data_IF_356076904559
#
_entry.id   IF_356076904559
#
_cell.length_a   1.000
_cell.length_b   1.000
_cell.length_c   1.000
_cell.angle_alpha   90.00
_cell.angle_beta   90.00
_cell.angle_gamma   90.00
#
_symmetry.space_group_name_H-M   'P 1'
#
loop_
_entity.id
_entity.type
_entity.pdbx_description
1 polymer ?
#
# COMPACT_ATOMS: atom_id res chain seq x y z
N UNK A 1 -40.98 -17.42 83.62
CA UNK A 1 -40.33 -15.68 83.02
C UNK A 1 -39.54 -16.21 82.19
N UNK A 2 -38.97 -16.55 81.35
CA UNK A 2 -38.01 -16.85 80.00
C UNK A 2 -37.92 -15.59 78.83
N UNK A 3 -36.84 -14.77 79.34
CA UNK A 3 -36.82 -13.93 77.99
C UNK A 3 -36.16 -14.29 76.51
N UNK A 4 -36.64 -14.08 75.65
CA UNK A 4 -36.37 -14.64 74.39
C UNK A 4 -35.78 -13.43 73.68
N UNK A 5 -34.50 -12.84 73.74
CA UNK A 5 -33.54 -12.20 73.37
C UNK A 5 -33.64 -12.39 71.08
N UNK A 6 -34.14 -11.59 70.29
CA UNK A 6 -34.17 -12.11 68.96
C UNK A 6 -33.02 -11.32 68.68
N UNK A 7 -31.80 -11.89 68.35
CA UNK A 7 -30.77 -11.91 67.64
C UNK A 7 -31.26 -11.51 65.86
N UNK A 8 -31.28 -10.01 65.50
CA UNK A 8 -31.45 -9.87 64.26
C UNK A 8 -29.96 -9.72 63.35
N UNK A 9 -29.71 -10.66 62.45
CA UNK A 9 -28.76 -10.84 61.85
C UNK A 9 -28.92 -9.86 60.36
N UNK A 10 -27.83 -8.89 59.93
CA UNK A 10 -27.87 -8.11 58.95
C UNK A 10 -27.33 -8.86 57.87
N UNK A 11 -27.95 -9.59 56.82
CA UNK A 11 -27.16 -10.31 55.82
C UNK A 11 -27.01 -9.12 54.73
N UNK A 12 -25.12 -8.39 55.28
CA UNK A 12 -24.96 -7.33 53.64
C UNK A 12 -24.75 -8.09 52.62
N UNK A 13 -25.71 -8.00 51.74
CA UNK A 13 -25.59 -8.69 49.72
C UNK A 13 -24.13 -8.01 49.36
N UNK A 14 -23.30 -7.88 49.58
CA UNK A 14 -22.54 -7.77 48.40
C UNK A 14 -22.86 -8.04 47.10
N UNK A 15 -23.30 -7.10 46.18
CA UNK A 15 -23.99 -7.43 44.63
C UNK A 15 -22.27 -7.29 44.17
N UNK A 16 -21.63 -8.38 44.20
CA UNK A 16 -20.23 -7.91 43.04
C UNK A 16 -20.76 -7.45 41.95
N UNK A 17 -20.48 -6.12 41.10
CA UNK A 17 -20.68 -6.03 39.54
C UNK A 17 -19.52 -7.12 38.74
N UNK A 18 -19.91 -8.01 38.47
CA UNK A 18 -19.11 -8.63 37.26
C UNK A 18 -19.25 -8.16 36.25
N UNK A 19 -18.16 -6.83 35.85
CA UNK A 19 -18.03 -6.28 34.61
C UNK A 19 -17.56 -7.48 33.76
N UNK A 20 -18.71 -7.39 32.47
CA UNK A 20 -18.44 -8.33 31.80
C UNK A 20 -16.32 -8.53 31.50
N UNK A 21 -16.61 -9.19 31.47
CA UNK A 21 -14.90 -10.13 30.96
C UNK A 21 -15.16 -9.86 28.91
N UNK A 22 -15.04 -8.65 28.52
CA UNK A 22 -15.07 -8.56 27.44
C UNK A 22 -13.59 -9.65 26.58
N UNK A 23 -13.51 -10.73 26.34
CA UNK A 23 -13.19 -11.35 25.90
C UNK A 23 -11.97 -9.96 24.84
N UNK A 24 -10.27 -10.22 24.54
CA UNK A 24 -9.49 -9.60 23.93
C UNK A 24 -10.34 -9.12 22.56
N UNK A 25 -10.01 -8.07 22.00
CA UNK A 25 -10.44 -7.59 20.76
C UNK A 25 -9.21 -8.12 20.22
N UNK A 26 -10.10 -8.93 18.60
CA UNK A 26 -8.79 -9.66 17.96
C UNK A 26 -8.54 -8.44 16.95
N UNK A 27 -7.12 -8.18 16.41
CA UNK A 27 -6.82 -7.50 15.16
C UNK A 27 -6.14 -8.27 14.29
N UNK A 28 -6.52 -8.79 13.19
CA UNK A 28 -6.11 -9.66 12.41
C UNK A 28 -5.52 -9.04 11.28
N UNK A 29 -4.25 -8.51 10.63
CA UNK A 29 -3.78 -7.92 9.84
C UNK A 29 -2.97 -8.94 8.74
N UNK A 30 -3.08 -8.67 7.38
CA UNK A 30 -2.28 -9.35 6.18
C UNK A 30 -1.30 -8.29 5.15
N UNK A 31 -0.70 -8.86 4.98
CA UNK A 31 0.44 -8.09 4.08
C UNK A 31 0.87 -9.20 3.39
N UNK A 32 0.89 -9.01 1.69
CA UNK A 32 1.07 -9.74 0.48
C UNK A 32 2.24 -9.27 0.05
N UNK A 33 3.40 -8.85 1.02
CA UNK A 33 4.91 -8.58 0.72
C UNK A 33 5.41 -9.44 1.72
N UNK A 34 6.29 -10.43 1.78
CA UNK A 34 7.29 -10.72 3.05
C UNK A 34 7.96 -9.47 3.85
N UNK A 35 8.56 -10.24 5.33
CA UNK A 35 8.43 -9.27 6.42
C UNK A 35 9.72 -8.43 6.38
N UNK A 36 10.78 -8.95 5.02
CA UNK A 36 12.02 -8.45 5.38
C UNK A 36 11.81 -7.25 4.23
N UNK A 37 11.02 -6.72 3.97
CA UNK A 37 11.08 -5.58 2.83
C UNK A 37 10.34 -4.34 3.88
N UNK A 38 10.27 -3.07 2.92
CA UNK A 38 9.70 -1.63 3.96
C UNK A 38 8.39 -1.69 4.84
N UNK A 39 7.57 -1.87 3.79
CA UNK A 39 6.52 -2.47 4.44
C UNK A 39 6.23 -3.80 5.41
N UNK A 40 7.00 -4.47 4.99
CA UNK A 40 7.00 -6.01 6.46
C UNK A 40 7.22 -5.36 7.47
N UNK A 41 8.49 -4.78 7.37
CA UNK A 41 8.91 -4.44 8.49
C UNK A 41 7.87 -3.09 9.26
N UNK A 42 7.35 -2.16 8.57
CA UNK A 42 6.44 -1.17 9.21
C UNK A 42 5.46 -2.01 9.65
N UNK A 43 4.87 -3.07 9.37
CA UNK A 43 3.80 -3.82 9.95
C UNK A 43 4.05 -4.48 11.13
N UNK A 44 5.50 -5.20 11.18
CA UNK A 44 6.28 -5.79 12.44
C UNK A 44 6.15 -4.34 13.57
N UNK A 45 6.51 -3.13 13.31
CA UNK A 45 6.44 -2.16 14.28
C UNK A 45 5.00 -1.73 14.90
N UNK A 46 3.89 -1.99 13.71
CA UNK A 46 2.97 -1.69 13.93
C UNK A 46 2.42 -2.58 15.26
N UNK A 47 2.60 -3.36 15.07
CA UNK A 47 2.11 -5.38 15.74
C UNK A 47 3.05 -4.79 17.00
N UNK A 48 4.25 -4.44 17.26
CA UNK A 48 4.58 -4.21 18.13
C UNK A 48 3.97 -3.00 19.10
N UNK A 49 3.82 -2.22 18.25
CA UNK A 49 2.91 -0.10 19.25
C UNK A 49 1.74 -1.04 19.47
N UNK A 50 1.14 -1.75 18.67
CA UNK A 50 -0.37 -2.06 18.85
C UNK A 50 -0.60 -3.14 20.59
N UNK A 51 1.02 -3.71 20.73
CA UNK A 51 0.49 -5.02 22.05
C UNK A 51 1.41 -3.99 23.00
N UNK A 52 2.25 -3.25 22.72
CA UNK A 52 2.71 -2.25 23.34
C UNK A 52 1.64 -0.80 24.39
N UNK A 53 0.52 -0.72 23.65
CA UNK A 53 0.40 0.63 23.89
C UNK A 53 -1.25 -0.48 24.64
N UNK A 54 -1.84 -1.71 24.26
CA UNK A 54 -2.94 -2.07 24.19
C UNK A 54 -2.75 -3.54 25.33
N UNK A 55 -1.79 -3.74 25.42
CA UNK A 55 -1.20 -5.16 26.36
C UNK A 55 -2.31 -6.65 25.49
N UNK A 56 -2.68 -6.95 27.13
CA UNK A 56 -4.03 -8.07 27.03
C UNK A 56 -5.22 -7.65 26.70
N UNK A 57 -5.75 -6.57 26.23
CA UNK A 57 -6.58 -5.85 25.58
C UNK A 57 -7.08 -6.20 24.26
N UNK A 58 -5.69 -6.51 23.80
CA UNK A 58 -5.94 -7.15 21.69
C UNK A 58 -5.73 -8.47 21.86
N UNK A 59 -5.89 -9.23 20.76
CA UNK A 59 -5.03 -10.41 20.58
C UNK A 59 -4.75 -10.02 19.56
N UNK A 60 -3.64 -9.87 18.65
CA UNK A 60 -3.08 -9.59 16.90
C UNK A 60 -2.41 -10.34 17.00
N UNK A 61 -3.20 -10.82 15.50
CA UNK A 61 -2.24 -11.69 14.27
C UNK A 61 -1.86 -10.92 12.87
N UNK A 62 -0.48 -10.95 13.20
CA UNK A 62 -0.37 -10.49 11.69
C UNK A 62 0.31 -12.01 10.86
N UNK A 63 -0.31 -11.40 9.22
CA UNK A 63 -0.08 -12.46 8.76
C UNK A 63 1.18 -11.83 7.24
N UNK A 64 2.09 -12.02 6.97
CA UNK A 64 2.63 -11.78 5.83
C UNK A 64 2.73 -12.80 4.70
N UNK A 65 3.85 -12.38 3.34
CA UNK A 65 3.60 -13.28 1.85
C UNK A 65 2.89 -13.57 1.48
N UNK A 66 1.67 -12.73 1.61
CA UNK A 66 0.17 -13.42 1.14
C UNK A 66 -0.13 -14.72 1.93
N UNK A 67 0.26 -14.89 3.26
CA UNK A 67 -0.28 -16.48 3.76
C UNK A 67 -1.49 -16.61 4.33
N UNK A 68 -2.32 -15.45 4.46
CA UNK A 68 -3.71 -15.12 4.88
C UNK A 68 -4.61 -14.57 3.38
N UNK A 69 -4.23 -13.36 2.73
CA UNK A 69 -4.81 -12.94 1.64
C UNK A 69 -3.65 -12.29 0.61
N UNK A 70 -3.56 -13.04 -0.96
CA UNK A 70 -2.30 -11.98 -1.65
C UNK A 70 -2.79 -11.34 -1.59
N UNK A 71 -2.06 -10.39 -2.92
CA UNK A 71 -2.74 -9.00 -3.99
C UNK A 71 -3.79 -9.33 -4.42
N UNK A 72 -3.92 -10.13 -4.55
CA UNK A 72 -6.02 -9.91 -5.48
C UNK A 72 -6.79 -10.08 -4.85
N UNK A 73 -6.98 -10.59 -3.47
CA UNK A 73 -8.06 -11.41 -2.25
C UNK A 73 -7.92 -10.28 -1.00
N UNK A 74 -6.76 -9.60 -0.92
CA UNK A 74 -6.72 -9.07 0.37
C UNK A 74 -7.94 -7.83 0.53
N UNK A 75 -8.67 -7.38 -0.65
CA UNK A 75 -9.52 -6.13 -0.74
C UNK A 75 -10.62 -7.24 -0.27
N UNK A 76 -10.71 -7.89 -0.91
CA UNK A 76 -11.98 -8.88 -0.44
C UNK A 76 -12.51 -9.16 0.86
N UNK A 77 -11.20 -9.75 1.30
CA UNK A 77 -11.30 -10.34 2.77
C UNK A 77 -11.30 -8.93 3.63
N UNK A 78 -10.98 -7.69 3.47
CA UNK A 78 -10.92 -6.47 4.34
C UNK A 78 -12.66 -6.32 4.16
N UNK A 79 -13.27 -6.34 2.79
CA UNK A 79 -14.76 -5.69 2.98
C UNK A 79 -15.53 -7.14 3.79
N UNK A 80 -15.14 -7.86 3.54
CA UNK A 80 -15.78 -9.25 4.53
C UNK A 80 -15.59 -9.53 5.87
N UNK A 81 -14.43 -8.60 6.23
CA UNK A 81 -14.23 -8.40 7.83
C UNK A 81 -13.30 -10.04 8.50
N UNK A 82 -12.96 -10.54 7.15
CA UNK A 82 -12.47 -11.71 7.68
C UNK A 82 -10.98 -11.07 7.99
N UNK A 83 -10.41 -10.17 7.82
CA UNK A 83 -8.78 -9.20 8.30
C UNK A 83 -9.19 -8.01 8.84
N UNK A 84 -8.82 -7.43 9.10
CA UNK A 84 -9.03 -6.03 9.57
C UNK A 84 -8.49 -5.17 9.57
N UNK A 85 -7.11 -5.08 9.31
CA UNK A 85 -6.25 -4.00 8.72
C UNK A 85 -5.67 -4.79 7.25
N UNK A 86 -4.96 -3.98 5.83
CA UNK A 86 -4.92 -4.46 4.89
C UNK A 86 -3.70 -3.07 4.51
N UNK A 87 -2.44 -3.25 4.09
CA UNK A 87 -1.89 -2.21 3.36
C UNK A 87 -1.38 -2.48 1.69
N UNK A 88 -2.43 -2.99 0.94
CA UNK A 88 -1.95 -2.82 -0.67
C UNK A 88 -1.43 -1.18 -1.46
N UNK A 89 -0.95 -1.65 -2.32
CA UNK A 89 -0.73 -0.51 -3.20
C UNK A 89 -2.16 0.14 -3.55
N UNK A 90 -1.79 1.41 -3.74
CA UNK A 90 -3.00 2.01 -3.84
C UNK A 90 -3.96 1.94 -5.23
N UNK A 91 -3.23 1.54 -6.35
CA UNK A 91 -3.84 0.77 -7.01
C UNK A 91 -5.06 -0.70 -7.20
N UNK A 92 -4.48 -1.64 -6.38
CA UNK A 92 -5.43 -2.31 -6.11
C UNK A 92 -6.60 -1.97 -5.33
N UNK A 93 -6.91 -1.16 -4.77
CA UNK A 93 -8.77 -0.83 -4.86
C UNK A 93 -8.85 -0.26 -6.18
N UNK A 94 -8.72 -0.62 -6.71
CA UNK A 94 -9.22 -0.09 -8.35
C UNK A 94 -10.60 -0.64 -8.44
N UNK A 95 -10.70 -1.99 -8.41
CA UNK A 95 -12.15 -2.74 -8.49
C UNK A 95 -13.08 -2.00 -7.95
N UNK A 96 -12.94 -1.83 -6.79
CA UNK A 96 -13.84 -0.93 -5.68
C UNK A 96 -13.91 0.67 -6.18
N UNK A 97 -12.99 1.39 -5.70
CA UNK A 97 -12.63 2.40 -5.73
C UNK A 97 -11.83 3.38 -7.26
N UNK A 98 -12.15 2.72 -8.29
CA UNK A 98 -11.33 2.91 -9.53
C UNK A 98 -10.85 4.54 -9.88
N UNK A 99 -11.49 5.35 -8.98
CA UNK A 99 -10.54 7.23 -9.00
C UNK A 99 -9.45 6.75 -8.31
N UNK A 100 -9.30 6.17 -7.49
CA UNK A 100 -8.18 5.64 -6.85
C UNK A 100 -6.86 6.10 -7.60
N UNK A 101 -6.89 5.62 -8.82
CA UNK A 101 -6.55 5.04 -10.20
C UNK A 101 -5.82 6.55 -10.47
N UNK A 102 -6.15 7.98 -10.18
CA UNK A 102 -5.96 9.31 -10.68
C UNK A 102 -4.84 9.42 -9.64
N UNK A 103 -4.31 9.12 -8.79
CA UNK A 103 -3.11 9.17 -8.02
C UNK A 103 -2.21 8.73 -7.97
N UNK A 104 -2.27 7.94 -9.07
CA UNK A 104 -0.77 6.81 -9.89
C UNK A 104 -0.97 7.22 -11.42
N UNK A 105 -1.49 8.19 -11.71
CA UNK A 105 -1.46 8.98 -13.04
C UNK A 105 0.52 8.99 -13.32
N UNK A 106 1.22 8.53 -14.23
CA UNK A 106 2.42 8.55 -14.57
C UNK A 106 2.68 9.62 -15.04
N UNK A 107 4.18 10.12 -13.79
CA UNK A 107 4.73 11.25 -13.85
C UNK A 107 3.68 12.82 -12.89
N UNK A 108 2.34 11.97 -12.51
CA UNK A 108 1.83 13.68 -11.84
C UNK A 108 2.61 13.61 -10.53
N UNK A 109 2.00 12.98 -9.38
CA UNK A 109 2.56 12.84 -8.19
C UNK A 109 4.22 11.80 -7.66
N UNK A 110 5.13 13.10 -7.74
CA UNK A 110 6.47 12.54 -7.93
C UNK A 110 7.62 12.58 -6.78
N UNK A 111 6.78 12.82 -5.56
CA UNK A 111 7.31 12.75 -4.24
C UNK A 111 6.50 12.31 -2.87
N UNK A 112 6.97 11.74 -2.01
CA UNK A 112 6.05 11.68 -0.85
C UNK A 112 5.36 13.19 -0.65
N UNK A 113 5.48 14.41 -0.55
CA UNK A 113 5.02 15.45 0.14
C UNK A 113 4.02 15.88 -1.03
N UNK A 114 3.93 15.52 -2.19
CA UNK A 114 3.05 15.53 -3.24
C UNK A 114 1.53 14.56 -2.86
N UNK A 115 1.87 13.17 -2.49
CA UNK A 115 1.35 11.87 -2.16
C UNK A 115 0.43 12.75 -1.01
N UNK A 116 1.19 12.70 0.33
CA UNK A 116 0.46 13.61 1.48
C UNK A 116 -0.33 14.44 1.33
N UNK A 117 -0.15 15.36 0.49
CA UNK A 117 -1.17 16.75 0.25
C UNK A 117 -2.42 16.18 -0.39
N UNK A 118 -1.96 15.53 -1.41
CA UNK A 118 -3.05 15.42 -2.26
C UNK A 118 -4.36 14.03 -1.69
N UNK A 119 -3.38 13.09 -0.92
CA UNK A 119 -4.24 12.13 -0.25
C UNK A 119 -5.23 12.69 1.45
N UNK A 120 -4.65 13.98 1.19
CA UNK A 120 -5.51 15.21 2.66
C UNK A 120 -6.05 15.75 2.02
N UNK A 121 -6.06 16.28 0.48
CA UNK A 121 -6.72 17.45 0.50
C UNK A 121 -8.15 17.09 0.15
N UNK A 122 -8.85 18.10 0.41
CA UNK A 122 -10.55 17.98 0.30
C UNK A 122 -11.42 17.69 -1.19
N UNK A 123 -10.67 18.63 -1.72
CA UNK A 123 -10.89 18.25 -3.26
C UNK A 123 -10.89 16.82 -3.81
N UNK A 124 -9.91 16.59 -3.89
CA UNK A 124 -9.22 14.98 -4.42
C UNK A 124 -9.41 14.19 -3.67
N UNK A 125 -9.81 13.75 -2.38
CA UNK A 125 -10.69 13.06 -1.59
C UNK A 125 -12.01 13.16 -1.79
N UNK A 126 -12.94 13.79 -2.44
CA UNK A 126 -14.48 13.77 -2.84
C UNK A 126 -14.04 12.42 -4.06
N UNK A 127 -13.47 12.54 -4.72
CA UNK A 127 -12.62 11.34 -6.04
C UNK A 127 -13.18 10.11 -5.43
N UNK A 128 -12.56 9.86 -4.47
CA UNK A 128 -11.99 8.28 -4.51
C UNK A 128 -12.78 7.61 -2.97
N UNK A 129 -12.94 8.77 -2.07
CA UNK A 129 -13.31 8.40 -0.26
C UNK A 129 -14.74 7.45 -0.38
N UNK A 130 -15.46 7.91 -1.08
CA UNK A 130 -17.06 7.58 -1.03
C UNK A 130 -17.39 6.32 -2.01
N UNK A 131 -16.02 6.42 -2.52
CA UNK A 131 -16.05 4.63 -3.21
C UNK A 131 -15.43 3.73 -2.15
N UNK A 132 -14.89 3.89 -1.33
CA UNK A 132 -13.85 3.10 -0.41
C UNK A 132 -15.30 3.05 0.67
N UNK A 133 -15.54 4.20 1.67
CA UNK A 133 -16.39 4.07 2.29
C UNK A 133 -17.69 2.99 2.12
N UNK A 134 -18.18 3.21 0.76
CA UNK A 134 -19.36 2.35 0.13
C UNK A 134 -19.23 0.99 0.20
N UNK A 135 -17.87 0.16 0.28
CA UNK A 135 -17.27 -0.94 -0.06
C UNK A 135 -16.60 -1.32 1.01
N UNK A 136 -17.23 -0.66 2.50
CA UNK A 136 -16.83 -1.29 3.93
C UNK A 136 -15.31 -1.24 3.94
N UNK A 137 -15.21 -0.04 3.59
CA UNK A 137 -13.26 0.34 3.37
C UNK A 137 -13.30 1.71 4.55
N UNK A 138 -12.25 1.80 5.13
CA UNK A 138 -12.09 3.24 5.56
C UNK A 138 -10.27 2.94 5.90
N UNK A 139 -9.96 4.59 4.77
CA UNK A 139 -8.43 4.63 5.06
C UNK A 139 -8.10 5.32 5.99
N UNK A 140 -7.01 4.63 7.06
CA UNK A 140 -6.92 4.98 8.15
C UNK A 140 -5.02 5.36 8.64
N UNK A 141 -4.07 5.00 7.31
CA UNK A 141 -2.71 5.67 7.09
C UNK A 141 -2.86 5.60 5.53
N UNK A 142 -1.57 5.81 4.98
CA UNK A 142 -0.56 6.24 3.82
C UNK A 142 0.89 5.68 4.20
N UNK A 143 1.18 4.95 3.33
CA UNK A 143 2.75 4.35 3.64
C UNK A 143 3.49 4.61 2.43
N UNK A 144 4.66 5.20 2.16
CA UNK A 144 5.46 4.96 1.23
C UNK A 144 6.39 3.63 0.82
N UNK A 145 6.05 3.95 -0.82
CA UNK A 145 7.11 2.75 -1.28
C UNK A 145 7.92 3.09 -2.10
N UNK A 146 8.04 4.19 -2.24
CA UNK A 146 9.04 4.85 -3.16
C UNK A 146 8.63 4.81 -4.86
N UNK A 147 9.24 5.40 -5.51
CA UNK A 147 9.35 5.43 -7.20
C UNK A 147 9.73 3.92 -7.63
N UNK A 148 8.90 3.95 -8.14
CA UNK A 148 8.76 2.79 -9.28
C UNK A 148 9.59 3.17 -10.33
N UNK A 149 10.57 1.51 -11.00
CA UNK A 149 11.75 1.39 -11.79
C UNK A 149 11.44 0.18 -12.50
N UNK A 150 11.71 0.27 -13.67
CA UNK A 150 11.06 -0.86 -14.64
C UNK A 150 12.91 -1.98 -14.43
N UNK A 151 12.64 -3.06 -14.63
CA UNK A 151 13.37 -4.60 -14.86
C UNK A 151 13.20 -4.87 -16.07
N UNK A 152 13.96 -5.15 -16.71
CA UNK A 152 13.96 -6.57 -17.46
C UNK A 152 15.34 -7.47 -18.17
N UNK A 153 14.33 -8.72 -18.75
CA UNK A 153 15.97 -9.12 -19.60
C UNK A 153 16.06 -8.81 -20.69
N UNK A 154 17.21 -9.03 -21.12
CA UNK A 154 17.80 -8.15 -22.50
C UNK A 154 19.45 -8.24 -22.57
N UNK A 155 20.31 -7.77 -23.84
CA UNK A 155 21.13 -7.64 -23.50
C UNK A 155 21.49 -6.30 -23.51
N UNK A 156 20.41 -5.37 -23.87
CA UNK A 156 20.96 -4.19 -24.20
C UNK A 156 19.68 -3.03 -22.66
N UNK A 157 19.95 -1.87 -22.39
CA UNK A 157 19.03 -1.42 -21.43
C UNK A 157 17.59 -0.66 -22.32
N UNK A 158 16.22 -1.15 -22.20
CA UNK A 158 15.31 -0.09 -22.30
C UNK A 158 15.30 0.93 -21.46
N UNK A 159 15.94 1.95 -22.68
CA UNK A 159 15.99 3.11 -21.79
C UNK A 159 14.99 4.53 -22.02
N UNK A 160 14.21 3.88 -23.89
CA UNK A 160 13.31 4.79 -24.28
C UNK A 160 11.88 3.67 -24.34
N UNK A 161 10.81 4.31 -24.60
CA UNK A 161 9.58 3.64 -24.61
C UNK A 161 9.74 2.85 -25.69
N UNK A 162 9.99 3.14 -27.11
CA UNK A 162 9.97 2.21 -27.85
C UNK A 162 10.81 0.84 -27.69
N UNK A 163 11.80 0.73 -27.00
CA UNK A 163 12.62 -0.42 -26.69
C UNK A 163 11.63 -1.36 -25.43
N UNK A 164 10.62 -0.57 -24.91
CA UNK A 164 9.43 -1.84 -24.58
C UNK A 164 8.21 -2.77 -25.36
N UNK A 165 8.30 -2.05 -26.74
CA UNK A 165 7.78 -2.66 -27.63
C UNK A 165 7.56 -4.19 -27.93
N UNK A 166 6.51 -4.95 -27.17
CA UNK A 166 6.21 -6.70 -27.24
C UNK A 166 6.76 -7.27 -26.02
N UNK A 167 7.32 -6.48 -25.05
CA UNK A 167 8.10 -7.08 -23.71
C UNK A 167 7.13 -8.05 -23.33
N UNK A 168 7.07 -8.68 -22.89
CA UNK A 168 6.27 -8.97 -21.83
C UNK A 168 6.73 -8.55 -20.25
N UNK A 169 5.94 -7.30 -19.98
CA UNK A 169 5.65 -6.94 -18.64
C UNK A 169 4.55 -7.58 -17.73
N UNK A 170 4.96 -7.62 -16.27
CA UNK A 170 4.48 -7.55 -15.39
C UNK A 170 3.90 -6.48 -14.80
N UNK A 171 2.67 -6.06 -14.39
CA UNK A 171 1.91 -5.14 -13.55
C UNK A 171 1.03 -5.95 -12.51
N UNK A 172 1.05 -4.61 -11.69
CA UNK A 172 -0.15 -5.08 -10.20
C UNK A 172 -1.69 -4.79 -11.21
N UNK A 173 -2.43 -6.11 -10.82
CA UNK A 173 -3.88 -5.62 -11.83
C UNK A 173 -4.32 -4.42 -11.39
N UNK A 174 -4.37 -3.77 -12.09
CA UNK A 174 -4.74 -2.27 -11.34
C UNK A 174 -4.22 -1.32 -12.78
N UNK A 175 -5.80 -1.03 -13.72
CA UNK A 175 -5.90 -0.65 -15.00
C UNK A 175 -4.98 0.29 -15.05
N UNK A 176 -4.97 1.55 -14.70
CA UNK A 176 -3.52 2.60 -14.55
C UNK A 176 -2.27 2.38 -14.86
N UNK A 177 -2.07 1.11 -14.29
CA UNK A 177 -0.74 0.60 -14.46
C UNK A 177 -0.76 0.01 -15.90
N UNK A 178 -1.85 -0.83 -16.52
CA UNK A 178 -2.47 -1.69 -17.59
C UNK A 178 -2.10 -0.99 -18.97
N UNK A 179 -3.11 0.70 -18.21
CA UNK A 179 -2.92 1.58 -19.63
C UNK A 179 -1.31 2.20 -20.05
N UNK A 180 -0.63 2.67 -18.84
CA UNK A 180 0.74 2.93 -19.06
C UNK A 180 1.64 1.67 -19.53
N UNK A 181 1.49 0.67 -19.35
CA UNK A 181 2.21 -0.07 -20.14
C UNK A 181 1.74 0.06 -21.60
N UNK A 182 0.26 -0.56 -21.79
CA UNK A 182 -0.25 -0.49 -23.41
C UNK A 182 0.64 0.67 -23.84
N UNK A 183 0.39 1.94 -23.58
CA UNK A 183 0.47 3.22 -24.20
C UNK A 183 2.54 3.05 -24.53
N UNK A 184 3.23 2.39 -24.26
CA UNK A 184 4.75 2.17 -24.61
C UNK A 184 4.79 0.91 -25.46
N UNK A 185 3.23 0.25 -25.74
CA UNK A 185 3.36 -1.20 -26.59
C UNK A 185 3.63 -2.18 -26.24
N UNK A 186 4.19 -2.28 -24.69
CA UNK A 186 4.01 -3.57 -23.58
C UNK A 186 3.21 -4.52 -24.15
N UNK A 187 3.73 -6.10 -23.95
CA UNK A 187 2.93 -6.85 -24.00
C UNK A 187 1.95 -6.94 -22.03
N UNK A 188 1.14 -6.74 -21.49
CA UNK A 188 0.97 -6.38 -20.19
C UNK A 188 0.20 -7.80 -19.52
N UNK A 189 0.98 -8.02 -18.71
CA UNK A 189 0.43 -9.40 -17.72
C UNK A 189 0.06 -9.10 -16.12
N UNK A 190 -1.42 -8.77 -15.73
CA UNK A 190 -1.34 -8.62 -14.55
C UNK A 190 -1.63 -9.89 -13.50
N UNK A 191 -0.63 -9.66 -12.53
CA UNK A 191 -0.77 -11.10 -11.45
C UNK A 191 -0.56 -10.25 -10.03
N UNK A 192 -0.95 -11.48 -9.14
CA UNK A 192 -0.43 -11.33 -7.99
C UNK A 192 1.67 -10.90 -7.86
N UNK A 193 1.78 -10.68 -6.67
CA UNK A 193 3.16 -9.96 -6.56
C UNK A 193 4.03 -11.52 -5.69
N UNK A 194 3.06 -12.52 -5.25
CA UNK A 194 3.67 -14.00 -5.05
C UNK A 194 4.56 -14.54 -6.54
N UNK A 195 3.23 -14.28 -7.60
CA UNK A 195 3.84 -14.94 -8.40
C UNK A 195 4.88 -14.42 -9.58
N UNK A 196 5.33 -13.31 -9.36
CA UNK A 196 6.29 -12.59 -9.69
C UNK A 196 7.64 -13.22 -10.17
N UNK A 197 8.55 -13.99 -8.70
CA UNK A 197 9.42 -14.91 -9.15
C UNK A 197 9.39 -15.86 -9.91
N UNK A 198 8.45 -16.76 -9.65
CA UNK A 198 8.03 -17.87 -10.70
C UNK A 198 8.29 -17.66 -11.94
N UNK A 199 7.08 -16.19 -12.67
CA UNK A 199 6.74 -16.23 -13.71
C UNK A 199 8.51 -15.53 -14.35
N UNK A 200 9.47 -14.77 -14.03
CA UNK A 200 10.46 -13.92 -14.16
C UNK A 200 11.02 -15.64 -14.40
N UNK A 201 11.47 -16.62 -13.69
CA UNK A 201 12.43 -17.90 -13.74
C UNK A 201 11.99 -18.81 -15.32
N UNK A 202 10.46 -18.66 -15.28
CA UNK A 202 9.69 -19.97 -16.40
C UNK A 202 9.88 -18.82 -17.91
N UNK A 203 10.13 -17.48 -17.86
CA UNK A 203 10.11 -16.78 -18.88
C UNK A 203 8.60 -16.43 -19.34
N UNK A 204 7.36 -16.75 -18.23
CA UNK A 204 6.58 -16.22 -18.62
C UNK A 204 6.03 -14.59 -19.10
N UNK A 205 6.87 -13.66 -18.40
CA UNK A 205 7.10 -12.57 -18.20
C UNK A 205 8.69 -12.31 -17.96
N UNK A 206 9.17 -11.35 -18.56
CA UNK A 206 10.81 -10.82 -19.00
C UNK A 206 10.82 -9.27 -18.26
N UNK A 207 9.72 -9.05 -18.16
CA UNK A 207 9.73 -7.65 -17.25
C UNK A 207 9.00 -7.47 -16.14
N UNK A 208 9.18 -6.48 -14.77
CA UNK A 208 8.94 -6.46 -14.10
C UNK A 208 8.60 -4.53 -13.54
N UNK A 209 7.91 -4.19 -12.74
CA UNK A 209 8.10 -2.51 -12.75
C UNK A 209 8.17 -2.17 -11.29
N UNK A 210 8.50 -2.71 -10.21
CA UNK A 210 8.32 -2.76 -8.75
C UNK A 210 9.56 -1.67 -8.27
N UNK A 211 9.24 -0.89 -6.96
CA UNK A 211 10.62 0.07 -6.50
C UNK A 211 11.77 -0.56 -6.31
N UNK A 212 12.66 0.15 -6.16
CA UNK A 212 14.10 -0.73 -5.96
C UNK A 212 13.92 -1.38 -4.44
N UNK A 213 13.14 -1.03 -3.30
CA UNK A 213 13.08 -1.59 -2.50
C UNK A 213 12.31 -2.86 -2.46
N UNK A 214 11.22 -3.17 -3.48
CA UNK A 214 10.80 -4.44 -3.47
C UNK A 214 11.43 -5.20 -4.45
N UNK A 215 12.53 -4.45 -5.58
CA UNK A 215 13.61 -5.70 -5.90
C UNK A 215 14.16 -6.06 -5.41
N UNK A 216 14.87 -5.38 -4.23
CA UNK A 216 15.87 -5.54 -3.58
C UNK A 216 15.21 -7.00 -2.39
N UNK A 217 13.87 -7.13 -1.88
CA UNK A 217 13.53 -7.69 -0.78
C UNK A 217 13.01 -8.89 -1.54
N UNK A 218 12.33 -8.97 -2.49
CA UNK A 218 12.06 -10.12 -2.92
C UNK A 218 12.84 -11.04 -4.09
N UNK A 219 14.36 -10.29 -4.29
CA UNK A 219 15.67 -11.06 -5.01
C UNK A 219 15.54 -10.86 -6.08
N UNK A 220 14.27 -10.70 -7.22
CA UNK A 220 13.91 -10.89 -8.27
C UNK A 220 15.10 -9.86 -9.00
N UNK A 221 15.38 -8.94 -8.83
CA UNK A 221 16.31 -8.41 -9.09
C UNK A 221 17.74 -9.17 -9.84
N UNK A 222 18.23 -10.28 -9.21
CA UNK A 222 18.63 -11.33 -9.81
C UNK A 222 18.44 -11.95 -11.13
N UNK A 223 17.21 -11.72 -11.68
CA UNK A 223 16.59 -12.75 -12.22
C UNK A 223 16.41 -11.44 -13.97
N UNK A 224 17.03 -10.15 -13.97
CA UNK A 224 16.91 -9.61 -14.44
C UNK A 224 18.46 -8.97 -15.05
N UNK A 225 18.86 -8.10 -16.27
CA UNK A 225 19.38 -7.92 -16.58
C UNK A 225 20.03 -6.53 -16.66
N UNK A 226 18.79 -5.66 -16.70
CA UNK A 226 18.95 -4.43 -16.42
C UNK A 226 17.64 -3.58 -15.57
N UNK A 227 18.56 -2.64 -14.57
CA UNK A 227 17.32 -2.07 -14.20
C UNK A 227 17.26 -0.15 -14.51
N UNK A 228 16.08 0.03 -14.89
CA UNK A 228 15.98 1.35 -14.92
C UNK A 228 15.14 2.29 -14.20
N UNK A 229 15.66 3.20 -14.07
CA UNK A 229 15.46 4.00 -12.40
C UNK A 229 14.11 5.48 -13.69
N UNK A 230 13.06 4.98 -14.12
CA UNK A 230 12.14 5.96 -14.91
C UNK A 230 11.82 6.31 -14.02
N UNK A 231 11.35 6.45 -12.66
CA UNK A 231 10.76 7.15 -11.66
C UNK A 231 9.41 7.26 -12.13
N UNK A 232 8.19 6.80 -12.90
CA UNK A 232 7.53 7.38 -13.75
C UNK A 232 6.07 7.50 -12.73
N UNK A 233 5.80 6.64 -11.90
CA UNK A 233 5.37 6.77 -10.20
C UNK A 233 5.56 6.85 -8.67
N UNK A 234 5.73 7.48 -8.40
CA UNK A 234 5.59 6.95 -6.99
C UNK A 234 4.41 6.40 -5.90
N UNK A 235 5.31 5.18 -6.25
CA UNK A 235 4.35 4.20 -5.30
C UNK A 235 4.01 4.63 -3.81
N UNK A 236 3.11 4.30 -3.20
CA UNK A 236 2.61 4.24 -2.12
C UNK A 236 1.43 3.45 -1.38
N UNK A 237 1.39 2.68 -0.22
CA UNK A 237 0.27 2.17 0.05
C UNK A 237 -0.74 2.84 0.78
N UNK A 238 -2.04 2.47 0.47
CA UNK A 238 -3.37 3.05 1.51
C UNK A 238 -3.81 2.11 2.58
N UNK A 239 -3.13 2.41 3.67
CA UNK A 239 -3.70 1.39 5.09
C UNK A 239 -4.83 1.36 4.91
N UNK A 240 -5.71 0.36 4.67
CA UNK A 240 -7.51 0.25 5.19
C UNK A 240 -7.52 -0.68 5.82
N UNK A 241 -8.71 -0.53 6.80
CA UNK A 241 -9.52 -0.84 7.77
C UNK A 241 -10.50 -1.07 7.07
N UNK A 242 -11.09 -2.41 7.57
CA UNK A 242 -12.74 -2.83 7.60
C UNK A 242 -13.52 -1.41 8.59
N UNK A 243 -14.32 -0.92 7.63
CA UNK A 243 -15.04 -0.03 8.00
C UNK A 243 -15.82 -0.31 9.65
N UNK A 244 -17.20 -1.56 9.34
CA UNK A 244 -17.54 -2.12 10.19
C UNK A 244 -16.75 -2.49 11.82
N UNK A 245 -15.68 -3.08 11.69
CA UNK A 245 -15.01 -3.03 12.58
C UNK A 245 -14.08 -2.27 13.19
N UNK A 246 -13.46 -0.85 12.40
CA UNK A 246 -12.88 -0.08 12.74
C UNK A 246 -13.89 1.06 13.61
N UNK A 247 -15.09 1.10 13.08
CA UNK A 247 -16.35 2.18 13.86
C UNK A 247 -16.95 1.57 15.37
N UNK A 248 -16.62 0.29 15.02
CA UNK A 248 -17.56 -0.60 16.16
C UNK A 248 -16.46 -0.89 17.37
N UNK A 249 -14.95 -0.57 17.27
CA UNK A 249 -14.22 -0.63 18.08
C UNK A 249 -14.06 0.31 19.64
N UNK A 250 -14.28 0.20 20.74
CA UNK A 250 -14.07 0.55 22.01
C UNK A 250 -13.37 1.69 22.05
N UNK A 251 -13.21 2.92 22.38
CA UNK A 251 -12.72 4.32 22.29
C UNK A 251 -11.35 4.13 22.33
N UNK A 252 -10.77 3.36 23.74
CA UNK A 252 -9.44 3.29 24.25
C UNK A 252 -8.95 2.02 23.12
N UNK A 253 -9.09 1.41 22.53
CA UNK A 253 -8.20 0.32 21.61
C UNK A 253 -8.59 0.94 20.41
N UNK A 254 -9.40 1.58 19.76
CA UNK A 254 -8.96 3.17 18.18
C UNK A 254 -8.12 4.02 18.63
N UNK A 255 -8.21 4.28 19.73
CA UNK A 255 -7.33 5.20 20.14
C UNK A 255 -6.12 4.58 19.89
N UNK A 256 -5.52 3.51 20.81
CA UNK A 256 -4.29 2.59 21.33
C UNK A 256 -3.77 2.34 19.95
N UNK A 257 -4.84 1.89 18.69
CA UNK A 257 -4.58 1.19 17.51
C UNK A 257 -4.04 2.58 16.32
N UNK A 258 -4.60 3.98 16.90
CA UNK A 258 -4.37 4.88 15.76
C UNK A 258 -3.33 5.35 16.50
N UNK A 259 -2.47 5.72 17.65
CA UNK A 259 -1.64 6.04 17.99
C UNK A 259 -0.41 5.22 17.45
N UNK A 260 -0.47 3.82 17.32
CA UNK A 260 0.56 2.80 16.74
C UNK A 260 0.67 2.95 15.47
N UNK A 261 -0.43 3.35 14.78
CA UNK A 261 -0.53 3.68 13.05
C UNK A 261 0.24 4.93 13.44
N UNK A 262 0.13 5.80 13.97
CA UNK A 262 0.88 7.18 13.96
C UNK A 262 2.43 6.97 14.12
N UNK A 263 2.78 6.30 15.16
CA UNK A 263 3.98 5.86 15.38
C UNK A 263 4.98 4.67 14.12
N UNK A 264 3.93 3.86 13.24
CA UNK A 264 4.60 2.96 12.26
C UNK A 264 4.63 3.60 10.98
N UNK A 265 3.58 4.97 10.80
CA UNK A 265 3.65 5.74 9.51
C UNK A 265 4.94 6.56 9.47
N UNK A 266 4.99 7.31 10.81
CA UNK A 266 6.00 8.47 10.61
C UNK A 266 7.57 7.51 10.23
N UNK A 267 7.90 6.35 11.00
CA UNK A 267 9.17 5.79 10.81
C UNK A 267 8.71 5.08 9.02
N UNK A 268 7.95 4.46 8.82
CA UNK A 268 7.93 4.19 7.18
C UNK A 268 8.24 5.35 6.38
N UNK A 269 7.58 6.94 6.44
CA UNK A 269 8.13 7.72 5.84
C UNK A 269 9.68 7.93 6.05
N UNK A 270 9.90 8.36 7.55
CA UNK A 270 11.25 8.64 7.27
C UNK A 270 12.45 7.55 6.51
N UNK A 271 11.59 6.03 6.66
CA UNK A 271 12.82 5.39 5.98
C UNK A 271 12.69 5.02 4.24
N UNK A 272 11.47 5.42 3.85
CA UNK A 272 11.23 5.18 2.35
C UNK A 272 12.37 5.58 1.23
N UNK A 273 12.92 6.52 1.50
CA UNK A 273 14.07 7.49 0.79
C UNK A 273 15.26 6.24 1.02
N UNK A 274 15.33 6.17 2.39
CA UNK A 274 16.96 6.01 2.87
C UNK A 274 17.16 3.88 2.43
N UNK A 275 15.60 3.37 2.49
CA UNK A 275 15.96 1.91 2.19
C UNK A 275 16.02 1.98 0.54
N UNK A 276 15.05 2.68 -0.23
CA UNK A 276 15.23 2.85 -1.78
C UNK A 276 16.79 2.62 -1.87
N UNK A 277 17.29 4.19 -1.98
CA UNK A 277 18.81 4.23 -2.02
C UNK A 277 19.69 2.72 -1.66
N UNK A 278 19.61 2.64 -0.26
CA UNK A 278 20.31 1.29 -0.09
C UNK A 278 20.40 -0.15 -0.73
N UNK A 279 18.78 -0.03 -1.50
CA UNK A 279 18.45 -1.37 -2.17
C UNK A 279 19.01 -0.90 -3.45
N UNK A 280 19.03 0.09 -4.36
CA UNK A 280 20.27 0.67 -5.36
C UNK A 280 21.27 -0.03 -5.18
N UNK A 281 22.18 0.33 -3.89
CA UNK A 281 23.13 0.23 -3.92
C UNK A 281 23.68 -1.41 -3.53
N UNK A 282 22.71 -1.95 -3.12
CA UNK A 282 22.83 -3.57 -2.68
C UNK A 282 22.80 -3.94 -4.11
N UNK A 283 21.93 -3.76 -5.02
CA UNK A 283 21.47 -4.61 -6.40
C UNK A 283 22.90 -3.95 -7.31
N UNK A 284 23.40 -2.70 -7.29
CA UNK A 284 24.67 -2.41 -8.16
C UNK A 284 25.87 -3.51 -7.57
N UNK A 285 25.65 -3.77 -6.30
CA UNK A 285 27.00 -4.04 -5.42
C UNK A 285 27.14 -6.03 -6.11
N UNK A 286 25.82 -6.23 -5.84
CA UNK A 286 25.49 -7.92 -6.35
C UNK A 286 25.40 -7.64 -8.16
N UNK A 287 25.93 -6.50 -8.81
CA UNK A 287 26.01 -7.07 -10.06
C UNK A 287 25.14 -6.58 -11.59
N UNK A 288 24.08 -6.60 -10.72
CA UNK A 288 22.62 -6.16 -11.56
C UNK A 288 22.85 -4.57 -12.28
N UNK A 289 22.96 -4.22 -13.40
CA UNK A 289 23.16 -3.16 -14.03
C UNK A 289 21.98 -1.78 -13.72
N UNK A 290 22.09 -0.84 -12.95
CA UNK A 290 21.39 0.58 -12.87
C UNK A 290 20.90 1.51 -13.31
N UNK A 291 20.45 2.03 -14.17
CA UNK A 291 20.35 3.03 -15.25
C UNK A 291 19.72 4.17 -14.58
N UNK A 292 19.91 5.24 -14.85
CA UNK A 292 18.93 6.23 -14.70
C UNK A 292 18.69 7.54 -16.02
N UNK A 293 17.54 7.78 -16.53
CA UNK A 293 17.42 8.34 -17.63
C UNK A 293 18.09 10.09 -17.68
N UNK A 294 18.46 10.13 -18.50
CA UNK A 294 18.68 11.84 -18.94
C UNK A 294 17.44 12.52 -19.13
N UNK A 295 17.80 13.76 -19.28
CA UNK A 295 16.59 14.89 -19.12
C UNK A 295 15.42 14.54 -20.89
N UNK A 296 16.20 14.13 -21.77
CA UNK A 296 15.78 13.43 -23.47
C UNK A 296 14.89 12.25 -23.30
N UNK A 297 15.36 11.50 -22.52
CA UNK A 297 14.15 10.05 -22.33
C UNK A 297 13.39 10.05 -21.17
N UNK A 298 13.71 10.94 -20.65
CA UNK A 298 11.98 11.06 -19.23
C UNK A 298 11.15 12.22 -20.26
N UNK A 299 11.36 12.85 -20.84
CA UNK A 299 10.84 13.38 -21.84
C UNK A 299 10.00 12.70 -23.53
N UNK A 300 10.47 11.57 -23.76
CA UNK A 300 10.12 10.71 -24.21
C UNK A 300 9.13 9.87 -23.29
N UNK A 301 9.26 9.35 -22.57
CA UNK A 301 8.76 8.26 -21.33
C UNK A 301 7.56 9.35 -20.96
N UNK A 302 7.15 10.50 -20.94
CA UNK A 302 6.35 11.69 -20.28
C UNK A 302 5.13 11.78 -21.55
N UNK A 303 6.05 11.51 -22.75
CA UNK A 303 5.09 11.97 -24.18
C UNK A 303 4.28 10.52 -24.48
N UNK A 304 5.06 9.52 -24.10
CA UNK A 304 4.21 8.51 -24.51
C UNK A 304 3.39 7.81 -23.91
N UNK A 305 3.67 8.35 -22.22
CA UNK A 305 2.04 8.10 -21.83
C UNK A 305 0.91 8.95 -21.50
N UNK A 306 1.05 10.21 -21.83
CA UNK A 306 0.28 11.46 -22.03
C UNK A 306 -1.08 10.41 -22.34
N UNK A 307 -1.68 10.06 -23.32
CA UNK A 307 -2.85 9.73 -23.26
C UNK A 307 -3.09 9.32 -22.31
N UNK A 308 -2.57 8.67 -21.42
CA UNK A 308 -2.80 7.53 -20.33
C UNK A 308 -4.18 8.83 -19.42
N UNK A 309 -3.32 10.31 -19.17
CA UNK A 309 -4.18 11.13 -17.92
C UNK A 309 -5.41 12.10 -18.55
N UNK A 310 -6.14 11.70 -20.02
CA UNK A 310 -7.30 11.67 -20.42
C UNK A 310 -8.25 10.40 -20.04
N UNK A 311 -8.19 9.37 -20.19
CA UNK A 311 -8.46 8.43 -19.86
C UNK A 311 -8.94 8.14 -18.24
N UNK A 312 -7.29 7.87 -17.65
CA UNK A 312 -7.61 7.39 -16.30
C UNK A 312 -7.28 8.65 -15.77
N UNK A 313 -7.67 10.16 -15.87
CA UNK A 313 -7.56 10.98 -14.83
C UNK A 313 -8.65 11.85 -15.07
N UNK A 314 -8.71 12.74 -16.10
CA UNK A 314 -10.12 13.64 -16.22
C UNK A 314 -11.38 12.70 -16.46
N UNK A 315 -11.19 12.02 -17.45
CA UNK A 315 -12.82 11.01 -17.37
C UNK A 315 -12.84 10.35 -16.22
N UNK A 316 -12.17 9.90 -15.28
CA UNK A 316 -12.18 9.15 -14.24
C UNK A 316 -12.82 9.95 -13.13
N UNK A 317 -11.93 11.38 -12.75
CA UNK A 317 -12.30 11.92 -11.41
C UNK A 317 -12.49 13.43 -11.85
N UNK A 318 -12.84 13.54 -13.26
CA UNK A 318 -13.42 15.36 -13.49
C UNK A 318 -12.22 15.98 -13.68
N UNK A 319 -12.82 17.21 -14.39
CA UNK A 319 -11.64 18.43 -14.41
C UNK A 319 -11.15 19.36 -13.34
N UNK A 320 -12.20 19.41 -12.20
CA UNK A 320 -12.19 20.00 -10.86
C UNK A 320 -11.12 19.18 -9.86
N UNK A 321 -11.02 18.01 -9.99
CA UNK A 321 -9.53 16.97 -9.09
C UNK A 321 -8.69 17.12 -9.98
N UNK A 322 -8.80 16.92 -11.31
CA UNK A 322 -7.49 17.23 -11.82
C UNK A 322 -6.56 18.33 -12.16
N UNK A 323 -7.54 19.33 -12.24
CA UNK A 323 -6.98 20.88 -11.76
C UNK A 323 -6.02 20.56 -10.56
N UNK A 324 -6.78 20.49 -9.47
CA UNK A 324 -5.94 20.20 -8.23
C UNK A 324 -5.34 19.15 -7.70
N UNK A 325 -5.08 18.21 -8.45
CA UNK A 325 -4.12 17.24 -8.62
C UNK A 325 -3.06 17.80 -9.12
N UNK A 326 -3.04 18.83 -10.43
CA UNK A 326 -1.87 19.68 -11.39
C UNK A 326 -1.09 20.60 -10.05
N UNK A 327 -2.24 21.17 -9.60
CA UNK A 327 -1.75 21.81 -8.61
C UNK A 327 -0.27 21.85 -7.59
N UNK A 328 -1.35 20.54 -6.88
CA UNK A 328 -0.36 19.73 -6.01
C UNK A 328 1.13 19.47 -6.71
N UNK A 329 1.32 18.66 -7.77
CA UNK A 329 2.03 18.02 -8.84
C UNK A 329 3.09 19.70 -9.11
N UNK A 330 2.82 20.52 -9.34
CA UNK A 330 3.68 21.87 -9.89
C UNK A 330 4.04 21.89 -8.44
N UNK A 331 3.32 22.63 -7.29
CA UNK A 331 4.27 23.06 -5.86
C UNK A 331 5.25 22.16 -5.80
N UNK A 332 5.23 20.84 -6.12
CA UNK A 332 6.30 19.98 -5.40
C UNK A 332 7.67 19.15 -6.98
N UNK A 333 7.15 19.85 -8.30
CA UNK A 333 8.35 19.25 -9.32
C UNK A 333 9.67 20.37 -8.95
N UNK A 334 10.19 19.26 -8.98
CA UNK A 334 11.58 19.48 -8.72
C UNK A 334 12.20 19.84 -10.23
#
# INVERSE_FOLDING_TARGET
>A
MRSITKFMGVVSLIMALSAPAFGATKVIMSNDNNAKGLKGQTFDLLTKEIKKRLGNKVDVAMHHSGSLFDQKTQVQGLQLGSVHIISPTAGIYSPVAPKVGALLLPFLLSSPEAINEAVRDKVVRTAFMPDLESKNIVPIAVWMNGARSFGHKGRKPALTPDAWKGMKIRVQSAPIFVKTMEAIGANVIGMSWSEVPTALQQGVIDAAEPTPNAWKGSGIYKMVDHIILNEYVYSFYIVGANKQWWEGLPKDIKAGIQGALDTATAWNWEQDKAKNEAAIKTIVADGTPVHRLNASQKKAWQKSVAPVWETMGEDLVGSKVMKRLKEISDKYAK
#
